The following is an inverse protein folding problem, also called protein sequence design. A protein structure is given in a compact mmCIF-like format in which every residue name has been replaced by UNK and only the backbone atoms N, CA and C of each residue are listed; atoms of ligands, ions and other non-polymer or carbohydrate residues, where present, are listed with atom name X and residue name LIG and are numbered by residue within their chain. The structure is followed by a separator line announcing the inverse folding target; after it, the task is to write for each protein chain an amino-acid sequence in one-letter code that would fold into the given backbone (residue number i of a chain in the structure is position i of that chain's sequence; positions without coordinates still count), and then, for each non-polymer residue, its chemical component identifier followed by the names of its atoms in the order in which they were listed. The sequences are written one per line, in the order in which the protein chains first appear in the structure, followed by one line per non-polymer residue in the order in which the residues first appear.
data_IF_688359840465
#
_entry.id   IF_688359840465
#
_cell.length_a   1.000
_cell.length_b   1.000
_cell.length_c   1.000
_cell.angle_alpha   90.00
_cell.angle_beta   90.00
_cell.angle_gamma   90.00
#
_symmetry.space_group_name_H-M   'P 1'
#
loop_
_entity.id
_entity.type
_entity.pdbx_description
1 polymer ?
#
# COMPACT_ATOMS: atom_id res chain seq x y z
N UNK A 1 22.36 11.75 12.15
CA UNK A 1 22.22 10.09 13.38
C UNK A 1 21.20 9.40 11.90
N UNK A 2 21.69 7.93 12.09
CA UNK A 2 20.22 7.19 11.86
C UNK A 2 19.04 7.05 11.89
N UNK A 3 18.51 7.13 11.33
CA UNK A 3 16.43 7.11 11.70
C UNK A 3 16.66 5.47 12.20
N UNK A 4 17.49 4.51 11.79
CA UNK A 4 17.55 2.80 11.88
C UNK A 4 17.45 2.41 13.57
N UNK A 5 15.59 2.36 13.90
CA UNK A 5 15.83 1.70 14.88
C UNK A 5 16.08 0.19 14.92
N UNK A 6 17.41 -0.57 15.93
CA UNK A 6 17.71 -1.40 16.22
C UNK A 6 16.69 -1.91 17.43
N UNK A 7 15.89 -3.28 17.63
CA UNK A 7 15.63 -3.65 18.41
C UNK A 7 16.49 -4.88 19.31
N UNK A 8 16.42 -4.60 20.69
CA UNK A 8 16.96 -5.18 21.28
C UNK A 8 17.13 -6.49 21.18
N UNK A 9 18.39 -7.61 21.51
CA UNK A 9 17.92 -8.68 20.98
C UNK A 9 17.45 -9.39 20.03
N UNK A 10 17.43 -8.55 18.80
CA UNK A 10 16.82 -9.05 17.61
C UNK A 10 17.62 -10.22 16.83
N UNK A 11 16.99 -10.73 16.61
CA UNK A 11 18.00 -11.80 15.40
C UNK A 11 16.74 -12.33 14.25
N UNK A 12 17.47 -12.25 13.16
CA UNK A 12 16.83 -12.97 12.06
C UNK A 12 16.32 -14.51 12.20
N UNK A 13 14.76 -14.92 11.90
CA UNK A 13 14.41 -16.27 12.19
C UNK A 13 14.81 -16.89 11.61
N UNK A 14 15.92 -16.43 10.14
CA UNK A 14 16.15 -17.45 9.55
C UNK A 14 17.90 -16.75 8.83
N UNK A 15 18.11 -17.58 8.02
CA UNK A 15 19.40 -17.27 7.59
C UNK A 15 18.85 -17.09 6.08
N UNK A 16 20.17 -16.32 5.25
CA UNK A 16 19.91 -15.53 4.12
C UNK A 16 19.50 -16.35 2.93
N UNK A 17 19.82 -17.98 2.91
CA UNK A 17 19.03 -19.23 1.66
C UNK A 17 17.68 -19.16 2.30
N UNK A 18 17.57 -19.26 3.75
CA UNK A 18 16.03 -19.83 3.53
C UNK A 18 14.70 -18.10 3.63
N UNK A 19 15.25 -17.27 4.16
CA UNK A 19 14.87 -15.97 3.48
C UNK A 19 14.33 -15.24 2.18
N UNK A 20 15.61 -15.96 1.22
CA UNK A 20 14.98 -15.67 0.38
C UNK A 20 14.19 -16.68 -0.63
N UNK A 21 14.20 -18.11 0.57
CA UNK A 21 13.31 -19.30 -0.05
C UNK A 21 11.86 -18.69 0.37
N UNK A 22 11.45 -18.23 1.41
CA UNK A 22 10.57 -17.94 2.04
C UNK A 22 9.91 -16.73 1.62
N UNK A 23 10.78 -15.68 1.19
CA UNK A 23 10.06 -14.56 0.25
C UNK A 23 9.88 -14.76 -1.15
N UNK A 24 10.22 -16.03 -1.67
CA UNK A 24 9.48 -16.74 -3.07
C UNK A 24 8.04 -17.36 -2.62
N UNK A 25 8.05 -17.80 -1.14
CA UNK A 25 6.94 -19.16 -1.01
C UNK A 25 5.94 -17.86 -0.48
N UNK A 26 6.05 -16.96 0.10
CA UNK A 26 5.18 -15.45 0.36
C UNK A 26 4.40 -15.02 -0.73
N UNK A 27 5.51 -14.83 -2.07
CA UNK A 27 5.09 -14.12 -3.07
C UNK A 27 4.53 -14.71 -4.02
N UNK A 28 4.38 -16.07 -4.05
CA UNK A 28 3.64 -16.94 -4.72
C UNK A 28 2.07 -17.57 -4.01
N UNK A 29 2.15 -17.78 -2.61
CA UNK A 29 1.19 -18.02 -1.97
C UNK A 29 0.30 -17.05 -1.35
N UNK A 30 0.55 -15.57 -1.68
CA UNK A 30 -0.25 -14.82 -1.53
C UNK A 30 -1.01 -14.01 -3.17
N UNK A 31 -0.22 -14.31 -3.60
CA UNK A 31 -0.55 -14.07 -4.75
C UNK A 31 -1.60 -14.56 -5.44
N UNK A 32 -1.70 -15.77 -5.34
CA UNK A 32 -2.59 -17.17 -5.80
C UNK A 32 -4.32 -17.29 -4.82
N UNK A 33 -3.78 -16.84 -3.23
CA UNK A 33 -4.80 -16.68 -2.38
C UNK A 33 -6.25 -15.77 -2.54
N UNK A 34 -4.83 -14.03 -2.70
CA UNK A 34 -5.17 -12.60 -3.03
C UNK A 34 -6.46 -12.88 -4.09
N UNK A 35 -5.64 -13.97 -5.59
CA UNK A 35 -6.44 -13.83 -6.68
C UNK A 35 -8.03 -14.30 -6.72
N UNK A 36 -7.74 -15.79 -6.03
CA UNK A 36 -9.21 -16.83 -5.75
C UNK A 36 -9.87 -15.28 -4.56
N UNK A 37 -9.60 -14.96 -3.60
CA UNK A 37 -10.40 -14.54 -2.36
C UNK A 37 -11.04 -13.06 -3.17
N UNK A 38 -10.56 -12.44 -3.71
CA UNK A 38 -11.27 -11.52 -4.54
C UNK A 38 -11.68 -11.60 -6.25
N UNK A 39 -11.11 -12.64 -6.64
CA UNK A 39 -11.53 -13.02 -7.99
C UNK A 39 -10.89 -12.02 -9.42
N UNK A 40 -9.35 -11.96 -8.82
CA UNK A 40 -8.43 -11.44 -10.00
C UNK A 40 -7.61 -11.98 -11.26
N UNK A 41 -6.97 -11.52 -11.93
CA UNK A 41 -6.34 -12.25 -13.19
C UNK A 41 -5.07 -10.90 -12.75
N UNK A 42 -4.04 -11.82 -13.18
CA UNK A 42 -3.10 -11.10 -12.97
C UNK A 42 -2.58 -10.75 -14.82
N UNK A 43 -2.58 -9.30 -14.54
CA UNK A 43 -2.01 -8.51 -16.31
C UNK A 43 -0.31 -7.89 -15.97
N UNK A 44 -0.24 -7.57 -17.08
CA UNK A 44 1.18 -7.27 -17.65
C UNK A 44 0.93 -5.37 -17.21
N UNK A 45 1.48 -5.15 -16.44
CA UNK A 45 1.71 -3.62 -15.84
C UNK A 45 3.15 -2.60 -16.68
N UNK A 46 3.03 -1.67 -16.73
CA UNK A 46 3.72 -0.51 -16.95
C UNK A 46 4.81 -0.06 -15.81
N UNK A 47 6.33 -0.18 -16.43
CA UNK A 47 7.02 0.29 -15.46
C UNK A 47 7.02 1.96 -15.22
N UNK A 48 6.80 2.59 -16.08
CA UNK A 48 6.53 3.69 -16.94
C UNK A 48 5.61 4.30 -17.40
N UNK A 49 5.07 5.53 -17.41
CA UNK A 49 3.99 5.92 -17.97
C UNK A 49 4.58 7.40 -18.68
N UNK A 50 3.57 7.73 -19.80
CA UNK A 50 3.72 9.41 -20.82
C UNK A 50 3.14 10.21 -19.88
N UNK A 51 3.87 11.18 -19.22
CA UNK A 51 3.95 12.16 -18.74
C UNK A 51 2.50 13.15 -18.94
N UNK A 52 1.64 12.99 -19.94
CA UNK A 52 0.75 13.36 -20.69
C UNK A 52 -0.29 13.07 -20.36
N UNK A 53 -0.21 11.96 -19.60
CA UNK A 53 -2.02 11.36 -19.91
C UNK A 53 -2.20 11.15 -18.04
N UNK A 54 -1.81 11.59 -17.44
CA UNK A 54 -1.98 12.01 -15.74
C UNK A 54 -2.24 10.61 -15.46
N UNK A 55 -1.59 9.63 -15.38
CA UNK A 55 -1.70 7.97 -15.15
C UNK A 55 -0.85 7.90 -14.40
N UNK A 56 -0.16 8.79 -13.88
CA UNK A 56 1.25 8.48 -12.57
C UNK A 56 0.51 9.65 -11.64
N UNK A 57 1.33 8.93 -10.47
CA UNK A 57 0.71 9.18 -8.92
C UNK A 57 1.36 10.64 -8.95
N UNK A 58 0.99 11.28 -7.95
CA UNK A 58 1.68 12.88 -7.44
C UNK A 58 2.00 13.02 -5.76
N UNK A 59 1.54 11.59 -5.10
CA UNK A 59 1.42 11.75 -4.34
C UNK A 59 1.16 12.41 -3.30
N UNK A 60 2.30 13.45 -2.86
CA UNK A 60 1.65 14.43 -1.91
C UNK A 60 1.78 15.67 -2.68
N UNK A 61 2.15 15.30 -3.68
CA UNK A 61 2.35 16.86 -4.82
C UNK A 61 3.41 17.27 -4.83
N UNK A 62 4.59 16.88 -4.13
CA UNK A 62 6.17 17.36 -4.00
C UNK A 62 7.07 16.66 -4.57
N UNK A 63 6.78 15.49 -4.35
CA UNK A 63 7.83 14.22 -4.81
C UNK A 63 8.33 14.87 -6.07
N UNK A 64 9.71 14.58 -6.05
CA UNK A 64 9.92 14.63 -7.78
C UNK A 64 9.87 12.96 -8.33
N UNK A 65 9.64 12.69 -9.29
CA UNK A 65 9.06 11.93 -10.38
C UNK A 65 10.55 11.57 -10.88
N UNK A 66 11.10 10.61 -11.37
CA UNK A 66 11.83 9.69 -12.05
C UNK A 66 11.58 9.78 -13.71
N UNK A 67 12.05 11.06 -14.53
CA UNK A 67 11.58 11.14 -15.53
C UNK A 67 13.23 10.69 -16.75
N UNK A 68 12.71 10.30 -18.22
CA UNK A 68 13.53 9.91 -18.94
C UNK A 68 12.86 10.14 -20.43
N UNK A 69 13.09 10.49 -21.52
CA UNK A 69 12.77 10.83 -22.69
C UNK A 69 13.15 9.36 -23.39
N UNK A 70 12.14 9.08 -24.88
CA UNK A 70 12.76 8.15 -25.43
C UNK A 70 13.57 8.58 -27.19
N UNK A 71 14.19 7.89 -26.93
CA UNK A 71 15.62 7.86 -28.03
C UNK A 71 14.87 8.24 -29.41
N UNK A 72 13.72 7.82 -29.66
CA UNK A 72 13.16 7.34 -30.83
C UNK A 72 12.08 8.86 -31.20
N UNK A 73 11.28 9.14 -30.44
CA UNK A 73 9.95 9.69 -30.31
C UNK A 73 10.29 11.39 -29.26
N UNK A 74 11.60 11.06 -28.59
CA UNK A 74 11.65 12.28 -27.71
C UNK A 74 9.79 12.71 -26.14
N UNK A 75 9.46 11.39 -26.12
CA UNK A 75 8.65 11.52 -25.52
C UNK A 75 9.32 11.19 -24.02
N UNK A 76 8.28 12.45 -23.51
CA UNK A 76 8.66 12.55 -21.66
C UNK A 76 8.25 11.00 -21.31
N UNK A 77 8.50 10.26 -20.55
CA UNK A 77 8.15 8.67 -19.83
C UNK A 77 8.43 9.27 -17.80
N UNK A 78 7.90 9.20 -17.09
CA UNK A 78 7.64 8.65 -15.80
C UNK A 78 7.91 7.46 -15.44
N UNK A 79 9.04 7.03 -14.10
CA UNK A 79 8.22 5.85 -13.66
C UNK A 79 7.44 6.15 -12.78
N UNK A 80 6.68 4.69 -12.49
CA UNK A 80 5.26 5.32 -11.78
C UNK A 80 5.91 5.36 -10.28
N UNK A 81 5.45 5.95 -9.81
CA UNK A 81 5.24 6.34 -8.25
C UNK A 81 3.67 4.84 -7.41
N UNK A 82 2.79 5.12 -8.39
CA UNK A 82 1.26 4.59 -8.07
C UNK A 82 0.80 3.67 -9.03
N UNK A 83 -0.01 3.09 -9.71
CA UNK A 83 -0.58 2.35 -10.48
C UNK A 83 -2.19 2.53 -10.45
N UNK A 84 -2.82 3.39 -9.41
CA UNK A 84 -3.79 3.15 -8.68
C UNK A 84 -4.83 3.65 -10.07
N UNK A 85 -4.43 4.94 -10.48
CA UNK A 85 -4.83 5.66 -11.80
C UNK A 85 -4.86 4.86 -12.92
N UNK A 86 -3.35 4.48 -13.24
CA UNK A 86 -3.73 3.39 -14.54
C UNK A 86 -4.62 1.82 -14.40
N UNK A 87 -4.98 1.41 -13.24
CA UNK A 87 -5.60 0.10 -13.71
C UNK A 87 -6.60 0.62 -13.73
N UNK A 88 -7.69 1.39 -13.10
CA UNK A 88 -8.96 1.34 -13.66
C UNK A 88 -9.18 1.79 -14.70
N UNK A 89 -8.16 2.47 -15.62
CA UNK A 89 -8.36 2.63 -17.15
C UNK A 89 -7.97 1.35 -17.95
N UNK A 90 -7.15 0.55 -17.34
CA UNK A 90 -6.68 -0.86 -17.98
C UNK A 90 -8.14 -1.89 -17.57
N UNK A 91 -8.67 -1.62 -16.40
CA UNK A 91 -9.99 -2.36 -16.11
C UNK A 91 -11.04 -2.47 -17.98
N UNK A 92 -11.34 -0.84 -17.56
CA UNK A 92 -11.77 -0.72 -19.34
C UNK A 92 -11.71 -1.08 -20.28
N UNK A 93 -10.37 -0.57 -20.90
CA UNK A 93 -9.92 -1.43 -21.65
C UNK A 93 -9.69 -2.56 -22.47
N UNK A 94 -9.31 -3.58 -21.05
CA UNK A 94 -9.22 -4.54 -21.39
C UNK A 94 -10.63 -5.44 -20.91
N UNK A 95 -11.45 -4.51 -20.85
CA UNK A 95 -13.25 -5.41 -21.28
C UNK A 95 -13.73 -6.17 -19.36
N UNK A 96 -13.13 -5.57 -18.57
CA UNK A 96 -13.68 -6.38 -17.17
C UNK A 96 -14.93 -6.06 -16.65
N UNK A 97 -15.62 -7.00 -16.32
CA UNK A 97 -17.13 -7.19 -16.05
C UNK A 97 -17.05 -7.09 -14.49
N UNK A 98 -18.17 -6.32 -13.81
CA UNK A 98 -18.28 -5.97 -12.68
C UNK A 98 -18.20 -7.69 -12.15
N UNK A 99 -17.42 -7.49 -11.03
CA UNK A 99 -17.26 -8.52 -9.86
C UNK A 99 -16.05 -9.13 -10.34
N UNK A 100 -15.38 -8.59 -11.57
CA UNK A 100 -13.84 -9.39 -11.62
C UNK A 100 -12.81 -8.04 -11.64
N UNK A 101 -11.75 -8.63 -11.44
CA UNK A 101 -10.77 -7.66 -11.34
C UNK A 101 -9.15 -8.03 -11.81
N UNK A 102 -8.29 -7.04 -11.47
CA UNK A 102 -6.46 -7.44 -12.35
C UNK A 102 -6.16 -6.96 -10.64
N UNK A 103 -4.63 -7.77 -11.11
CA UNK A 103 -3.44 -7.39 -10.11
C UNK A 103 -2.60 -7.36 -11.00
N UNK A 104 -1.44 -6.64 -10.58
CA UNK A 104 -0.44 -6.82 -11.32
C UNK A 104 0.90 -6.24 -10.58
N UNK A 105 1.66 -6.99 -10.69
CA UNK A 105 3.36 -6.59 -10.38
C UNK A 105 3.66 -5.58 -10.19
N UNK A 106 3.50 -4.30 -9.28
CA UNK A 106 3.87 -2.88 -9.68
C UNK A 106 5.38 -2.80 -8.79
N UNK A 107 6.23 -2.01 -9.44
CA UNK A 107 7.45 -1.70 -9.12
C UNK A 107 7.87 -0.27 -9.39
N UNK A 108 7.95 0.22 -7.99
CA UNK A 108 8.05 1.89 -7.95
C UNK A 108 9.17 2.48 -7.57
N UNK A 109 9.04 3.77 -8.19
CA UNK A 109 10.46 4.79 -7.75
C UNK A 109 10.30 6.17 -6.86
N UNK A 110 10.35 5.70 -5.50
CA UNK A 110 9.58 7.07 -5.22
C UNK A 110 11.03 7.63 -4.33
N UNK A 111 11.88 8.44 -4.84
CA UNK A 111 13.46 8.77 -5.26
C UNK A 111 13.41 9.65 -3.83
N UNK A 112 12.26 10.75 -3.52
CA UNK A 112 12.72 11.72 -2.23
C UNK A 112 11.88 10.65 -1.12
N UNK A 113 11.74 9.89 -0.72
CA UNK A 113 11.99 8.68 0.15
C UNK A 113 12.29 8.76 1.19
N UNK A 114 11.88 8.93 2.37
CA UNK A 114 12.45 8.94 3.78
C UNK A 114 12.89 7.58 3.95
N UNK A 115 14.48 7.19 4.37
CA UNK A 115 14.58 6.01 4.35
C UNK A 115 14.41 5.48 5.66
N UNK A 116 13.97 4.54 6.23
CA UNK A 116 14.07 3.98 7.92
C UNK A 116 13.58 2.31 7.59
N UNK A 117 13.61 2.00 8.65
CA UNK A 117 13.06 0.60 8.85
C UNK A 117 12.05 0.06 8.24
N UNK A 118 11.17 0.71 7.39
CA UNK A 118 9.96 0.35 6.92
C UNK A 118 10.04 1.21 5.51
N UNK A 119 10.86 1.90 4.82
CA UNK A 119 10.55 2.50 3.78
C UNK A 119 12.17 2.59 3.30
N UNK A 120 11.71 2.17 1.84
CA UNK A 120 12.90 1.96 0.52
C UNK A 120 12.21 3.45 -0.51
N UNK A 121 13.16 3.72 -1.43
CA UNK A 121 13.11 4.28 -2.65
C UNK A 121 12.40 2.96 -3.50
N UNK A 122 12.76 1.70 -3.57
CA UNK A 122 11.86 0.44 -4.12
C UNK A 122 10.72 0.09 -3.62
N UNK A 123 9.18 0.30 -4.14
CA UNK A 123 8.59 0.20 -3.51
C UNK A 123 7.84 -1.28 -4.60
N UNK A 124 7.63 -1.96 -3.84
CA UNK A 124 6.87 -3.42 -4.30
C UNK A 124 5.45 -3.52 -4.10
N UNK A 125 4.35 -3.44 -5.27
CA UNK A 125 3.20 -4.34 -4.67
C UNK A 125 2.34 -4.93 -5.64
N UNK A 126 1.92 -5.72 -4.79
CA UNK A 126 0.25 -6.66 -5.73
C UNK A 126 -0.54 -5.16 -5.62
N UNK A 127 -0.52 -5.09 -6.97
CA UNK A 127 -1.83 -3.75 -6.99
C UNK A 127 -2.74 -4.06 -7.83
N UNK A 128 -3.94 -3.73 -7.07
CA UNK A 128 -5.35 -4.36 -7.48
C UNK A 128 -5.97 -4.02 -7.79
N UNK A 129 -7.05 -3.73 -8.58
CA UNK A 129 -8.42 -3.30 -8.76
C UNK A 129 -9.20 -4.26 -9.39
N UNK A 130 -10.76 -4.48 -8.62
CA UNK A 130 -11.63 -4.62 -8.97
C UNK A 130 -13.19 -4.09 -9.91
N UNK A 131 -13.67 -3.97 -10.82
CA UNK A 131 -14.93 -3.71 -10.97
C UNK A 131 -16.35 -3.69 -10.48
N UNK A 132 -16.97 -2.94 -9.83
CA UNK A 132 -18.34 -2.83 -8.55
C UNK A 132 -19.08 -2.32 -9.43
N UNK A 133 -20.20 -2.72 -8.67
CA UNK A 133 -21.37 -1.73 -8.86
C UNK A 133 -21.76 -0.46 -8.19
N UNK A 134 -22.65 0.40 -8.83
CA UNK A 134 -22.50 1.85 -8.10
C UNK A 134 -23.09 1.17 -6.62
N UNK A 135 -24.06 0.62 -6.47
CA UNK A 135 -24.70 0.15 -5.15
C UNK A 135 -23.97 -0.44 -4.22
N UNK A 136 -22.71 -1.25 -4.89
CA UNK A 136 -21.12 -1.44 -4.12
C UNK A 136 -20.24 -0.05 -3.09
N UNK A 137 -20.61 1.08 -3.86
CA UNK A 137 -20.19 2.54 -3.03
C UNK A 137 -20.75 2.36 -1.72
N UNK A 138 -19.89 1.25 -0.45
CA UNK A 138 -20.58 1.54 0.57
C UNK A 138 -19.59 1.09 1.50
N UNK A 139 -19.39 1.24 2.80
CA UNK A 139 -18.23 0.94 3.86
C UNK A 139 -18.40 -0.42 4.39
N UNK A 140 -19.86 -0.89 4.10
CA UNK A 140 -20.04 -2.49 4.09
C UNK A 140 -19.14 -3.56 3.23
N UNK A 141 -19.37 -3.19 1.84
CA UNK A 141 -18.69 -3.60 0.91
C UNK A 141 -17.12 -3.25 0.60
N UNK A 142 -16.47 -2.53 1.33
CA UNK A 142 -15.07 -2.03 1.44
C UNK A 142 -14.50 -2.63 2.54
N UNK A 143 -15.36 -3.12 3.97
CA UNK A 143 -14.86 -4.21 4.85
C UNK A 143 -15.08 -5.32 4.67
N UNK A 144 -16.15 -5.48 3.82
CA UNK A 144 -15.62 -6.70 3.52
C UNK A 144 -14.26 -7.70 2.75
N UNK A 145 -13.97 -6.63 1.63
CA UNK A 145 -12.73 -6.67 1.06
C UNK A 145 -11.73 -6.56 1.88
N UNK A 146 -11.49 -5.72 3.05
CA UNK A 146 -10.60 -5.42 4.18
C UNK A 146 -10.77 -6.75 4.58
N UNK A 147 -11.51 -7.47 5.46
CA UNK A 147 -11.62 -8.77 5.81
C UNK A 147 -11.42 -9.80 4.77
N UNK A 148 -11.77 -10.07 3.66
CA UNK A 148 -11.06 -10.99 2.55
C UNK A 148 -9.38 -10.93 2.84
N UNK A 149 -8.88 -9.73 2.51
CA UNK A 149 -7.71 -9.57 2.26
C UNK A 149 -6.86 -9.73 3.50
N UNK A 150 -7.17 -9.78 4.70
CA UNK A 150 -6.67 -10.06 6.40
C UNK A 150 -7.06 -11.48 6.57
N UNK A 151 -7.87 -12.19 5.75
CA UNK A 151 -8.09 -13.60 5.73
C UNK A 151 -7.06 -14.11 4.91
N UNK A 152 -6.55 -13.85 3.96
CA UNK A 152 -5.35 -13.95 2.49
C UNK A 152 -4.02 -14.06 3.33
N UNK A 153 -4.31 -12.85 3.96
CA UNK A 153 -2.80 -13.04 4.91
C UNK A 153 -2.66 -14.12 5.75
N UNK A 154 -3.48 -14.19 6.85
CA UNK A 154 -3.70 -15.42 7.73
C UNK A 154 -3.25 -17.00 7.05
N UNK A 155 -3.80 -16.97 5.92
CA UNK A 155 -3.92 -18.26 5.08
C UNK A 155 -2.16 -18.72 4.38
N UNK A 156 -1.93 -17.34 4.26
CA UNK A 156 -0.22 -17.38 3.88
C UNK A 156 0.83 -17.93 4.89
N UNK A 157 0.20 -16.90 5.90
CA UNK A 157 0.84 -17.02 7.11
C UNK A 157 1.14 -18.52 7.67
N UNK A 158 -0.35 -18.92 7.69
CA UNK A 158 -0.86 -20.68 8.33
C UNK A 158 0.50 -21.81 7.22
N UNK A 159 0.67 -21.33 6.22
CA UNK A 159 0.91 -22.37 5.19
C UNK A 159 2.89 -22.15 5.52
N UNK A 160 3.28 -20.31 5.61
CA UNK A 160 4.55 -20.47 5.90
C UNK A 160 5.32 -21.02 6.87
N UNK A 161 4.50 -21.13 8.17
CA UNK A 161 4.77 -21.74 9.25
C UNK A 161 5.20 -23.01 8.99
N UNK A 162 4.00 -23.94 8.25
CA UNK A 162 4.18 -25.27 8.10
C UNK A 162 5.30 -25.73 7.19
N UNK A 163 6.10 -24.74 6.35
CA UNK A 163 7.02 -24.99 5.62
C UNK A 163 8.70 -24.08 6.09
N UNK A 164 8.38 -23.52 6.91
CA UNK A 164 9.48 -23.03 7.89
C UNK A 164 9.75 -23.40 9.27
N UNK A 165 9.86 -24.27 9.92
CA UNK A 165 9.31 -24.58 11.39
C UNK A 165 10.09 -23.71 12.23
N UNK A 166 11.21 -22.62 11.76
CA UNK A 166 11.74 -21.71 12.42
C UNK A 166 11.30 -20.83 12.84
N UNK A 167 9.52 -20.41 12.01
CA UNK A 167 8.94 -19.36 12.19
C UNK A 167 8.00 -19.29 13.03
N UNK A 168 8.03 -21.04 13.78
CA UNK A 168 7.17 -21.07 14.82
C UNK A 168 6.54 -20.45 15.88
N UNK A 169 7.77 -20.05 16.46
CA UNK A 169 7.91 -19.10 17.80
C UNK A 169 7.37 -17.99 17.11
N UNK A 170 6.71 -17.13 16.15
CA UNK A 170 6.22 -15.92 15.83
C UNK A 170 4.92 -16.53 16.03
N UNK A 171 3.94 -14.83 16.77
CA UNK A 171 3.01 -15.07 16.74
C UNK A 171 2.24 -14.95 15.52
N UNK A 172 0.86 -15.77 15.28
CA UNK A 172 0.58 -15.92 14.31
C UNK A 172 -0.96 -14.97 14.16
N UNK A 173 -1.12 -13.93 13.12
CA UNK A 173 -2.16 -12.84 13.23
C UNK A 173 -3.75 -13.63 13.32
N UNK A 174 -4.26 -12.85 13.65
CA UNK A 174 -5.71 -13.63 13.62
C UNK A 174 -6.89 -13.13 12.34
N UNK A 175 -8.09 -13.27 11.89
CA UNK A 175 -8.68 -12.68 10.92
C UNK A 175 -9.57 -11.65 11.10
N UNK A 176 -9.29 -11.22 12.84
CA UNK A 176 -10.27 -10.16 12.92
C UNK A 176 -9.56 -8.82 12.80
N UNK A 177 -10.36 -7.95 12.28
CA UNK A 177 -9.71 -6.86 11.98
C UNK A 177 -11.11 -5.79 12.80
N UNK A 178 -10.29 -4.91 13.40
CA UNK A 178 -11.04 -3.59 13.94
C UNK A 178 -10.77 -2.43 12.81
N UNK A 179 -12.04 -2.11 12.96
CA UNK A 179 -12.68 -0.83 11.98
C UNK A 179 -12.26 0.47 12.91
N UNK A 180 -11.70 1.71 12.60
CA UNK A 180 -12.12 2.84 12.86
C UNK A 180 -11.94 3.97 12.09
N UNK A 181 -12.30 4.90 12.24
CA UNK A 181 -12.42 6.07 11.38
C UNK A 181 -11.47 6.99 11.85
N UNK A 182 -10.56 7.87 10.92
CA UNK A 182 -9.57 9.23 11.42
C UNK A 182 -9.94 9.98 12.34
N UNK A 183 -11.29 10.16 12.55
CA UNK A 183 -11.83 11.33 13.37
C UNK A 183 -12.10 10.25 14.82
N UNK A 184 -12.70 9.16 14.91
CA UNK A 184 -12.61 8.57 15.95
C UNK A 184 -11.33 8.13 16.68
N UNK A 185 -10.29 7.83 15.94
CA UNK A 185 -9.12 7.66 16.14
C UNK A 185 -8.46 9.25 17.50
N UNK A 186 -8.83 10.31 16.29
CA UNK A 186 -8.38 11.86 16.83
C UNK A 186 -8.88 12.11 18.24
N UNK A 187 -10.42 11.44 18.25
CA UNK A 187 -11.34 11.81 19.51
C UNK A 187 -10.94 11.23 20.50
N UNK A 188 -10.48 9.66 20.35
CA UNK A 188 -9.85 9.32 21.20
C UNK A 188 -8.70 9.67 22.00
N UNK A 189 -7.49 9.90 21.27
CA UNK A 189 -6.00 10.60 21.40
C UNK A 189 -5.97 11.64 20.60
N UNK A 190 -6.33 12.77 21.30
CA UNK A 190 -6.55 14.47 21.04
C UNK A 190 -5.49 15.32 21.09
N UNK A 191 -4.81 14.43 22.49
CA UNK A 191 -3.09 15.06 22.71
C UNK A 191 -2.26 13.97 21.61
N UNK A 192 -1.84 13.38 21.22
CA UNK A 192 -0.93 12.51 20.25
C UNK A 192 -0.80 13.10 19.01
N UNK A 193 0.20 12.75 18.52
CA UNK A 193 0.30 12.98 16.98
C UNK A 193 -0.20 11.66 16.30
N UNK A 194 -0.48 11.81 14.73
CA UNK A 194 -1.49 10.81 13.90
C UNK A 194 -0.71 9.14 14.06
N UNK A 195 0.77 9.47 13.83
CA UNK A 195 1.39 8.25 14.43
C UNK A 195 1.41 7.64 15.25
N UNK A 196 1.59 8.76 16.66
CA UNK A 196 1.41 7.98 17.79
C UNK A 196 -0.18 7.40 18.25
N UNK A 197 -1.02 8.19 17.59
CA UNK A 197 -2.63 7.68 17.88
C UNK A 197 -2.97 6.19 17.07
N UNK A 198 -2.21 5.85 15.92
CA UNK A 198 -1.99 4.49 15.44
C UNK A 198 -1.03 3.37 16.10
N UNK A 199 -0.12 3.89 16.48
CA UNK A 199 0.53 3.15 17.72
C UNK A 199 -0.20 2.25 18.69
N UNK A 200 -0.67 3.56 19.49
CA UNK A 200 -0.97 3.01 20.68
C UNK A 200 -2.80 2.24 20.30
N UNK A 201 -3.30 2.89 19.35
CA UNK A 201 -4.75 1.93 18.76
C UNK A 201 -4.80 0.43 18.45
N UNK A 202 -3.50 0.62 17.25
CA UNK A 202 -3.16 -0.85 17.21
C UNK A 202 -2.22 -2.07 17.91
N UNK A 203 -1.50 -1.45 18.80
CA UNK A 203 -1.05 -2.22 19.88
C UNK A 203 -2.12 -2.86 21.06
N UNK A 204 -3.19 -2.42 21.11
CA UNK A 204 -4.34 -2.31 22.06
C UNK A 204 -5.71 -3.29 21.15
N UNK A 205 -5.58 -2.92 20.06
CA UNK A 205 -6.84 -3.61 19.35
C UNK A 205 -5.75 -4.51 18.51
N UNK A 206 -4.99 -5.25 17.60
CA UNK A 206 -4.24 -5.52 16.76
C UNK A 206 -4.63 -5.36 15.37
N UNK A 207 -4.61 -6.05 14.80
CA UNK A 207 -5.42 -5.70 13.19
C UNK A 207 -6.42 -5.06 12.67
N UNK A 208 -5.76 -3.57 12.42
CA UNK A 208 -6.91 -2.48 12.47
C UNK A 208 -7.28 -1.76 10.84
N UNK A 209 -8.10 -1.80 10.36
CA UNK A 209 -8.54 -0.66 9.35
C UNK A 209 -8.35 0.61 9.94
N UNK A 210 -8.10 1.70 9.30
CA UNK A 210 -8.42 2.76 9.74
C UNK A 210 -8.86 3.77 8.57
N UNK A 211 -10.13 4.27 8.86
CA UNK A 211 -10.98 4.23 7.65
C UNK A 211 -10.99 6.04 7.41
N UNK A 212 -11.49 6.58 6.24
CA UNK A 212 -11.59 7.59 5.98
C UNK A 212 -10.84 8.78 6.23
N UNK A 213 -9.50 8.71 5.40
CA UNK A 213 -8.18 9.37 5.52
C UNK A 213 -8.30 10.64 4.30
N UNK A 214 -7.79 11.77 4.57
CA UNK A 214 -7.66 12.53 3.19
C UNK A 214 -8.51 13.94 3.50
N UNK A 215 -9.55 13.80 4.13
CA UNK A 215 -10.64 15.10 4.51
C UNK A 215 -9.85 15.83 6.01
N UNK A 216 -9.67 17.00 6.06
CA UNK A 216 -9.69 18.03 7.43
C UNK A 216 -10.67 17.07 8.36
N UNK A 217 -9.87 16.78 9.54
CA UNK A 217 -10.51 16.54 10.82
C UNK A 217 -10.85 17.50 12.00
N UNK A 218 -11.81 17.60 12.94
CA UNK A 218 -12.28 18.41 13.82
C UNK A 218 -10.89 19.52 14.04
N UNK A 219 -9.89 18.86 14.01
CA UNK A 219 -8.06 19.81 14.37
C UNK A 219 -8.31 20.73 13.34
N UNK A 220 -8.90 20.85 11.92
CA UNK A 220 -8.34 21.04 10.96
C UNK A 220 -6.95 20.83 10.27
N UNK A 221 -6.61 19.79 10.50
CA UNK A 221 -5.71 19.27 9.49
C UNK A 221 -6.51 17.61 9.71
N UNK A 222 -5.59 16.77 8.05
CA UNK A 222 -6.44 15.99 7.92
C UNK A 222 -5.14 14.61 8.88
N UNK A 223 -5.58 13.33 9.27
CA UNK A 223 -4.83 12.50 9.29
C UNK A 223 -3.33 12.15 8.80
N UNK A 224 -3.12 12.09 7.55
CA UNK A 224 -2.65 11.29 6.43
C UNK A 224 -2.97 11.96 5.42
N UNK A 225 -1.55 12.45 4.59
CA UNK A 225 -1.90 13.01 2.69
C UNK A 225 -2.68 11.64 1.99
N UNK A 226 -3.73 12.46 1.34
CA UNK A 226 -4.43 11.72 0.41
C UNK A 226 -4.39 12.08 -1.17
N UNK A 227 -3.80 11.63 -2.34
CA UNK A 227 -4.40 11.61 -3.08
C UNK A 227 -5.55 12.27 -3.94
N UNK A 228 -6.13 12.91 -4.65
CA UNK A 228 -7.59 13.95 -4.59
C UNK A 228 -8.25 12.81 -5.57
N UNK A 229 -7.38 12.44 -6.11
CA UNK A 229 -8.17 11.90 -7.63
C UNK A 229 -7.77 10.27 -8.01
N UNK A 230 -7.95 9.35 -6.91
CA UNK A 230 -8.04 7.86 -7.42
C UNK A 230 -8.95 7.14 -6.16
N UNK A 231 -8.63 7.83 -4.77
CA UNK A 231 -9.59 7.08 -3.68
C UNK A 231 -10.75 7.92 -3.34
N UNK A 232 -12.06 7.18 -2.82
CA UNK A 232 -12.62 8.92 -2.13
C UNK A 232 -12.63 8.69 -0.67
N UNK A 233 -12.19 9.60 -0.20
CA UNK A 233 -11.70 9.68 1.07
C UNK A 233 -12.91 9.32 2.20
N UNK A 234 -13.80 9.02 1.46
CA UNK A 234 -15.64 8.94 2.76
C UNK A 234 -15.21 7.17 2.24
N UNK A 235 -14.06 7.03 1.54
CA UNK A 235 -14.40 5.07 1.23
C UNK A 235 -13.06 4.85 1.17
N UNK A 236 -12.49 5.37 2.06
CA UNK A 236 -10.80 4.62 1.62
C UNK A 236 -10.30 4.12 3.10
N UNK A 237 -9.08 3.95 3.18
CA UNK A 237 -8.38 3.70 4.45
C UNK A 237 -6.81 2.70 4.45
N UNK A 238 -6.14 2.84 5.48
CA UNK A 238 -4.98 2.10 5.58
C UNK A 238 -5.21 0.80 6.37
N UNK A 239 -4.61 -0.46 5.83
CA UNK A 239 -4.82 -1.38 6.79
C UNK A 239 -3.44 -1.91 7.34
N UNK A 240 -3.35 -1.77 8.70
CA UNK A 240 -2.33 -1.80 9.94
C UNK A 240 -2.49 -2.90 10.81
N UNK A 241 -0.92 -3.46 11.08
CA UNK A 241 -0.64 -4.49 11.63
C UNK A 241 0.10 -3.80 13.04
N UNK A 242 0.19 -4.79 13.43
CA UNK A 242 1.59 -4.34 14.65
C UNK A 242 2.96 -5.46 14.51
N UNK A 243 3.66 -4.64 14.21
CA UNK A 243 5.35 -5.00 14.00
C UNK A 243 5.62 -4.95 15.32
N UNK A 244 5.73 -6.62 15.74
CA UNK A 244 6.53 -6.73 16.98
C UNK A 244 8.26 -6.36 17.32
N UNK A 245 8.80 -6.52 16.56
CA UNK A 245 10.35 -6.06 16.35
C UNK A 245 10.79 -4.66 16.69
N UNK A 246 9.48 -4.17 15.82
CA UNK A 246 9.78 -2.79 16.12
C UNK A 246 8.87 -1.66 16.49
N UNK A 247 8.27 -2.41 17.72
CA UNK A 247 6.73 -2.17 18.32
C UNK A 247 6.39 -0.99 17.91
N UNK A 248 6.05 -0.59 16.75
CA UNK A 248 4.95 0.02 16.20
C UNK A 248 3.67 -0.43 15.04
N UNK A 249 2.99 0.48 15.06
CA UNK A 249 1.95 0.10 14.17
C UNK A 249 2.76 0.19 12.18
N UNK A 250 2.15 -0.47 11.46
CA UNK A 250 2.73 -0.81 10.12
C UNK A 250 1.54 -1.22 9.42
N UNK A 251 1.54 -0.39 8.27
CA UNK A 251 0.85 0.16 7.43
C UNK A 251 1.18 -0.88 6.06
N UNK A 252 0.56 -2.02 5.65
CA UNK A 252 0.46 -3.13 4.81
C UNK A 252 -0.31 -2.81 3.66
N UNK A 253 -1.18 -2.03 4.20
CA UNK A 253 -1.58 -1.51 2.42
C UNK A 253 -2.86 -0.23 2.48
N UNK A 254 -2.71 0.45 1.44
CA UNK A 254 -4.13 1.40 1.35
C UNK A 254 -4.82 1.30 0.67
N UNK A 255 -5.99 1.35 0.46
CA UNK A 255 -6.88 0.59 -0.49
C UNK A 255 -8.59 1.71 -0.05
N UNK A 256 -9.21 1.23 -1.64
CA UNK A 256 -10.53 2.31 -0.99
C UNK A 256 -11.44 1.93 -2.39
N UNK A 257 -12.41 2.33 -2.47
CA UNK A 257 -13.32 2.67 -2.93
C UNK A 257 -12.99 3.64 -3.95
N UNK A 258 -12.69 3.81 -5.25
CA UNK A 258 -12.33 4.87 -6.07
C UNK A 258 -13.46 5.73 -6.23
N UNK A 259 -12.84 7.35 -6.66
CA UNK A 259 -13.61 8.30 -7.02
C UNK A 259 -14.98 8.08 -7.54
N UNK A 260 -16.22 8.36 -7.41
CA UNK A 260 -16.95 8.83 -8.52
C UNK A 260 -16.81 10.35 -9.29
N UNK A 261 -17.68 10.96 -10.65
CA UNK A 261 -17.45 12.10 -10.86
C UNK A 261 -17.38 13.24 -9.70
N UNK A 262 -18.76 12.72 -8.98
CA UNK A 262 -19.16 14.12 -7.75
C UNK A 262 -17.93 13.63 -6.87
N UNK A 263 -17.16 12.77 -6.38
CA UNK A 263 -16.39 12.71 -4.98
C UNK A 263 -15.13 13.37 -5.76
N UNK A 264 -14.74 13.13 -7.25
CA UNK A 264 -13.42 13.68 -7.76
C UNK A 264 -13.97 14.87 -8.10
N UNK A 265 -14.73 15.23 -8.15
CA UNK A 265 -14.79 16.89 -8.23
C UNK A 265 -15.21 17.55 -7.28
N UNK A 266 -15.29 17.78 -5.98
CA UNK A 266 -15.73 17.63 -4.43
C UNK A 266 -13.85 17.57 -4.41
N UNK A 267 -12.87 16.33 -4.51
CA UNK A 267 -11.50 16.47 -4.13
C UNK A 267 -10.67 17.44 -4.55
N UNK A 268 -10.56 17.24 -5.62
CA UNK A 268 -10.10 17.85 -6.53
C UNK A 268 -9.99 19.31 -6.49
N UNK A 269 -11.18 19.68 -6.08
CA UNK A 269 -11.43 21.21 -5.18
C UNK A 269 -10.56 21.61 -3.71
N UNK A 270 -11.17 20.31 -3.13
CA UNK A 270 -10.63 20.57 -1.89
C UNK A 270 -9.16 20.86 -1.51
N UNK A 271 -8.49 20.15 -2.63
CA UNK A 271 -6.85 19.72 -2.65
C UNK A 271 -6.17 21.03 -3.37
N UNK A 272 -7.14 21.55 -4.28
CA UNK A 272 -6.59 22.43 -5.24
C UNK A 272 -5.72 22.32 -5.99
N UNK A 273 -6.25 21.02 -6.90
CA UNK A 273 -5.60 20.52 -7.79
C UNK A 273 -6.29 20.30 -9.02
N UNK A 274 -7.59 21.67 -9.23
CA UNK A 274 -8.21 21.66 -10.52
C UNK A 274 -7.52 21.55 -11.81
N UNK A 275 -6.52 22.33 -11.77
CA UNK A 275 -5.15 22.00 -12.80
C UNK A 275 -5.52 20.30 -14.13
N UNK A 276 -5.65 19.14 -12.87
CA UNK A 276 -6.04 18.03 -13.77
C UNK A 276 -6.69 17.94 -14.08
N UNK A 277 -8.16 18.34 -14.00
CA UNK A 277 -9.49 18.06 -14.93
C UNK A 277 -8.80 18.03 -15.95
N UNK A 278 -8.18 18.66 -16.34
CA UNK A 278 -7.53 18.98 -18.28
C UNK A 278 -7.19 17.57 -18.56
N UNK A 279 -6.44 16.60 -18.03
CA UNK A 279 -5.67 15.71 -18.42
C UNK A 279 -6.84 14.70 -18.37
N UNK A 280 -6.45 13.36 -19.10
CA UNK A 280 -7.23 12.41 -20.14
C UNK A 280 -8.01 11.49 -18.72
N UNK A 281 -7.10 10.74 -17.60
CA UNK A 281 -7.97 10.45 -17.13
C UNK A 281 -8.57 10.63 -15.95
N UNK A 282 -8.24 12.32 -15.61
CA UNK A 282 -9.31 13.31 -14.96
C UNK A 282 -10.40 13.45 -15.81
N UNK A 283 -10.49 13.76 -16.86
CA UNK A 283 -11.55 13.90 -18.23
C UNK A 283 -12.86 12.45 -17.89
N UNK A 284 -12.14 11.25 -18.39
CA UNK A 284 -12.62 10.23 -18.38
C UNK A 284 -13.61 9.72 -17.04
N UNK A 285 -13.42 10.05 -15.93
CA UNK A 285 -13.51 9.59 -14.47
C UNK A 285 -14.85 11.12 -14.50
N UNK A 286 -14.77 12.32 -14.71
CA UNK A 286 -15.72 13.27 -14.51
C UNK A 286 -16.25 13.26 -15.75
N UNK A 287 -16.44 12.24 -16.91
CA UNK A 287 -17.20 12.30 -18.18
C UNK A 287 -18.68 11.15 -17.38
N UNK A 288 -18.04 10.05 -16.79
CA UNK A 288 -18.83 8.69 -16.47
C UNK A 288 -18.14 7.65 -17.37
N UNK A 289 -17.34 7.69 -18.15
CA UNK A 289 -16.57 7.01 -18.97
C UNK A 289 -15.58 5.85 -18.21
N UNK A 290 -15.22 5.66 -17.00
CA UNK A 290 -14.38 4.71 -16.28
C UNK A 290 -15.51 3.89 -15.89
N UNK A 291 -15.40 2.56 -15.14
CA UNK A 291 -16.01 1.82 -14.34
C UNK A 291 -15.89 2.16 -13.03
N UNK A 292 -16.82 2.42 -11.96
CA UNK A 292 -17.05 2.25 -11.13
C UNK A 292 -15.75 1.04 -10.19
N UNK A 293 -14.88 1.14 -9.42
CA UNK A 293 -14.04 0.27 -8.74
C UNK A 293 -13.66 0.74 -7.05
N UNK A 294 -13.11 -0.95 -6.78
CA UNK A 294 -12.41 -0.72 -5.69
C UNK A 294 -10.95 -1.04 -5.80
N UNK A 295 -10.36 -0.59 -5.40
CA UNK A 295 -8.63 -1.35 -5.43
C UNK A 295 -7.74 -0.85 -4.23
N UNK A 296 -6.78 -1.18 -4.31
CA UNK A 296 -5.35 -0.50 -3.52
C UNK A 296 -3.94 -1.49 -3.78
N UNK A 297 -3.15 -0.90 -3.20
CA UNK A 297 -1.94 -1.37 -3.41
C UNK A 297 -1.55 -2.57 -2.11
N UNK A 298 -1.11 -3.81 -2.10
CA UNK A 298 -0.43 -4.49 -0.89
C UNK A 298 1.13 -4.55 -0.83
N UNK A 299 1.70 -3.85 -0.29
CA UNK A 299 3.80 -4.20 -0.31
C UNK A 299 3.99 -5.22 -0.11
N UNK A 300 4.17 -5.99 -1.18
CA UNK A 300 5.04 -7.12 -1.18
C UNK A 300 5.84 -7.48 -0.15
N UNK A 301 7.50 -6.60 -0.24
CA UNK A 301 7.91 -6.41 0.78
C UNK A 301 7.57 -6.04 2.06
N UNK A 302 6.41 -5.56 2.66
CA UNK A 302 6.01 -5.25 3.74
C UNK A 302 5.53 -6.39 4.15
N UNK A 303 4.33 -7.60 3.73
CA UNK A 303 4.18 -8.36 3.64
C UNK A 303 5.39 -9.46 4.04
N UNK A 304 6.33 -9.73 2.98
CA UNK A 304 7.31 -10.59 3.66
C UNK A 304 7.99 -10.29 5.00
N UNK A 305 8.25 -8.77 5.53
CA UNK A 305 8.83 -8.36 6.36
C UNK A 305 8.06 -8.29 7.93
N UNK A 306 6.47 -8.93 7.81
CA UNK A 306 5.45 -8.94 8.86
C UNK A 306 5.61 -10.10 9.14
N UNK A 307 5.40 -11.30 7.91
CA UNK A 307 5.33 -12.51 7.98
C UNK A 307 6.56 -13.64 8.25
N UNK A 308 8.07 -12.59 8.40
CA UNK A 308 9.00 -13.31 8.83
C UNK A 308 9.60 -12.76 9.78
N UNK A 309 8.75 -11.73 10.51
CA UNK A 309 9.36 -10.83 11.99
C UNK A 309 10.92 -10.14 11.79
N UNK A 310 10.95 -9.59 10.38
CA UNK A 310 12.18 -9.13 10.20
C UNK A 310 12.19 -7.27 10.90
N UNK A 311 12.97 -6.94 11.02
CA UNK A 311 13.19 -5.52 11.98
C UNK A 311 13.25 -4.07 10.35
N UNK A 312 13.92 -4.67 9.65
CA UNK A 312 14.26 -3.90 8.41
C UNK A 312 13.62 -4.90 7.41
N UNK A 313 12.78 -3.47 6.16
CA UNK A 313 13.25 -4.10 4.98
C UNK A 313 14.24 -4.18 4.61
N UNK A 314 15.10 -3.90 4.33
CA UNK A 314 16.71 -4.45 3.81
C UNK A 314 16.55 -5.90 3.84
N UNK A 315 15.97 -6.37 5.04
CA UNK A 315 16.42 -8.36 4.60
C UNK A 315 15.55 -8.81 4.22
N UNK A 316 14.37 -8.58 3.70
CA UNK A 316 13.40 -9.10 2.48
C UNK A 316 13.11 -8.43 0.89
N UNK A 317 14.15 -7.08 1.09
CA UNK A 317 14.00 -6.28 -0.31
C UNK A 317 15.64 -5.89 -0.54
N UNK A 318 16.39 -6.34 -1.55
CA UNK A 318 17.35 -5.84 -2.33
C UNK A 318 17.21 -4.51 -2.77
N UNK A 319 17.63 -3.34 -2.40
CA UNK A 319 17.66 -1.92 -2.32
C UNK A 319 18.66 -1.03 -2.26
N UNK A 320 19.02 0.53 -2.68
CA UNK A 320 20.31 0.95 -1.88
C UNK A 320 20.02 1.64 -0.36
N UNK A 321 21.36 1.27 0.11
CA UNK A 321 20.62 1.66 1.42
C UNK A 321 22.37 2.86 1.75
N UNK A 322 21.90 3.82 2.59
CA UNK A 322 23.21 4.74 3.04
C UNK A 322 24.49 4.05 4.11
N UNK A 323 25.45 4.50 4.27
CA UNK A 323 26.32 4.22 4.85
C UNK A 323 25.89 3.62 6.40
N UNK A 324 25.25 4.75 6.88
CA UNK A 324 25.30 4.48 8.46
C UNK A 324 24.23 3.90 8.60
N UNK A 325 23.56 3.62 7.29
CA UNK A 325 22.46 2.38 7.96
C UNK A 325 22.72 0.80 7.52
N UNK A 326 23.89 0.83 6.48
CA UNK A 326 24.14 -0.69 6.48
C UNK A 326 25.34 -1.09 7.85
N UNK A 327 26.17 0.32 8.10
CA UNK A 327 27.05 0.30 9.29
C UNK A 327 25.96 -0.54 10.28
N UNK A 328 25.07 0.21 10.68
CA UNK A 328 23.83 0.05 11.77
C UNK A 328 23.43 -1.62 11.89
N UNK A 329 23.22 -2.44 10.78
CA UNK A 329 22.65 -2.96 10.19
C UNK A 329 23.46 -4.15 10.78
N UNK A 330 24.89 -4.19 10.05
CA UNK A 330 26.20 -4.95 10.13
C UNK A 330 26.11 -5.37 11.60
N UNK A 331 27.19 -4.00 12.33
CA UNK A 331 26.77 -4.04 13.85
C UNK A 331 25.73 -4.98 14.81
N UNK A 332 24.57 -4.59 14.12
CA UNK A 332 23.28 -5.28 15.08
C UNK A 332 23.30 -6.80 14.21
N UNK A 333 23.99 -7.61 13.61
CA UNK A 333 23.94 -9.11 12.82
C UNK A 333 22.54 -8.46 11.61
N UNK A 334 21.94 -7.98 11.17
CA UNK A 334 21.01 -7.60 10.42
C UNK A 334 21.41 -7.39 9.09
N UNK A 335 20.79 -9.00 8.81
CA UNK A 335 21.40 -8.76 7.16
C UNK A 335 20.44 -7.86 6.17
N UNK A 336 21.49 -6.98 5.21
CA UNK A 336 20.42 -6.75 4.12
C UNK A 336 21.17 -7.15 2.89
N UNK A 337 19.83 -7.29 1.97
CA UNK A 337 19.54 -8.01 1.04
C UNK A 337 20.75 -7.05 -0.35
#
# INVERSE_FOLDING_TARGET
MSKIIIPANYTPALNLYDTQRAIGTVKRLFADTLCATLNLYRVSAPLFVEASTGLNDDLNGVERKVTFDTKDSGIEVQVVQSLAKWKRKALKDYGFRVGKGLYCDMNAIRRDEDMDNLHSIYVDQWDWEKVIREEDRNETYLKNVVRSIVSAVCATEMNLHAMFPQLQDLPLHTPNVTFITAQELEDKYPDLTPKERENAFVKENGTTFLMKIGAPLKSGKPHDGRAPDYDDWDLNGDLLFWNEPLQCSYELSSMGIRVSPESMDRQLTAAGCDDRRTLPFHKAVLNGELPYTSGGGIGQSRLCMLLLGSAHIGEVQASVWDAATREACEKAGIPLL
#
